data_IF_280821081459
#
_entry.id   IF_280821081459
#
_cell.length_a   1.000
_cell.length_b   1.000
_cell.length_c   1.000
_cell.angle_alpha   90.00
_cell.angle_beta   90.00
_cell.angle_gamma   90.00
#
_symmetry.space_group_name_H-M   'P 1'
#
loop_
_entity.id
_entity.type
_entity.pdbx_description
1 polymer ?
#
# COMPACT_ATOMS: atom_id res chain seq x y z
N UNK A 1 19.32 -23.17 -20.91
CA UNK A 1 19.63 -21.77 -21.19
C UNK A 1 18.52 -21.04 -21.53
N UNK A 2 17.66 -20.40 -19.63
CA UNK A 2 16.77 -19.48 -20.62
C UNK A 2 17.46 -18.01 -20.62
N UNK A 3 17.22 -17.63 -21.92
CA UNK A 3 17.87 -16.77 -22.69
C UNK A 3 17.17 -15.25 -21.51
N UNK A 4 18.17 -14.19 -20.81
CA UNK A 4 17.91 -12.63 -19.81
C UNK A 4 16.78 -12.43 -20.38
N UNK A 5 16.29 -12.17 -21.62
CA UNK A 5 15.13 -11.33 -22.10
C UNK A 5 13.99 -12.48 -21.22
N UNK A 6 13.55 -13.27 -21.91
CA UNK A 6 12.65 -14.60 -21.10
C UNK A 6 12.76 -14.34 -19.37
N UNK A 7 13.73 -14.22 -18.94
CA UNK A 7 13.27 -13.76 -17.12
C UNK A 7 12.85 -12.02 -16.92
N UNK A 8 13.46 -11.09 -17.47
CA UNK A 8 12.52 -9.83 -17.92
C UNK A 8 11.36 -9.90 -17.66
N UNK A 9 11.10 -10.57 -18.78
CA UNK A 9 9.53 -10.45 -19.07
C UNK A 9 8.54 -11.35 -18.16
N UNK A 10 9.40 -12.63 -17.84
CA UNK A 10 8.47 -13.07 -16.67
C UNK A 10 8.28 -12.42 -15.14
N UNK A 11 9.60 -11.71 -14.64
CA UNK A 11 9.40 -11.07 -13.69
C UNK A 11 8.75 -9.84 -13.95
N UNK A 12 8.92 -9.05 -14.95
CA UNK A 12 7.43 -7.85 -15.07
C UNK A 12 5.94 -8.48 -15.24
N UNK A 13 6.08 -9.79 -15.74
CA UNK A 13 4.32 -10.06 -15.92
C UNK A 13 4.18 -10.64 -14.18
N UNK A 14 4.76 -11.39 -13.22
CA UNK A 14 4.80 -11.57 -12.52
C UNK A 14 4.89 -10.08 -11.43
N UNK A 15 5.20 -9.25 -11.76
CA UNK A 15 5.19 -7.73 -10.96
C UNK A 15 4.13 -7.33 -11.17
N UNK A 16 3.37 -6.83 -12.51
CA UNK A 16 2.30 -6.56 -12.89
C UNK A 16 1.20 -7.29 -12.13
N UNK A 17 0.72 -8.51 -12.67
CA UNK A 17 -0.05 -9.19 -11.77
C UNK A 17 0.20 -9.00 -10.55
N UNK A 18 1.24 -8.86 -9.89
CA UNK A 18 1.19 -8.88 -8.35
C UNK A 18 0.75 -7.55 -7.82
N UNK A 19 0.66 -6.32 -8.07
CA UNK A 19 0.79 -4.80 -8.17
C UNK A 19 -0.91 -4.48 -8.70
N UNK A 20 -1.19 -4.58 -9.10
CA UNK A 20 -2.91 -5.25 -9.94
C UNK A 20 -3.69 -5.74 -8.76
N UNK A 21 -3.11 -6.61 -7.70
CA UNK A 21 -4.49 -7.42 -6.92
C UNK A 21 -4.07 -6.88 -6.33
N UNK A 22 -3.27 -6.36 -5.04
CA UNK A 22 -3.12 -5.69 -3.68
C UNK A 22 -3.64 -4.60 -3.44
N UNK A 23 -3.65 -3.52 -4.80
CA UNK A 23 -4.40 -2.27 -5.46
C UNK A 23 -5.83 -1.87 -4.59
N UNK A 24 -6.54 -3.20 -5.75
CA UNK A 24 -8.58 -3.33 -5.72
C UNK A 24 -8.74 -2.96 -4.35
N UNK A 25 -8.06 -3.84 -3.42
CA UNK A 25 -8.38 -3.28 -1.89
C UNK A 25 -8.84 -1.83 -1.11
N UNK A 26 -8.00 -1.38 -1.59
CA UNK A 26 -7.70 0.26 -1.61
C UNK A 26 -8.51 1.15 -2.41
N UNK A 27 -8.68 0.77 -3.56
CA UNK A 27 -9.73 0.90 -4.75
C UNK A 27 -10.73 0.58 -4.35
N UNK A 28 -11.31 -0.40 -3.79
CA UNK A 28 -12.12 -0.59 -3.23
C UNK A 28 -13.18 0.29 -1.76
N UNK A 29 -11.88 0.60 -0.51
CA UNK A 29 -12.35 1.15 0.15
C UNK A 29 -12.21 2.83 0.08
N UNK A 30 -11.68 3.39 -1.36
CA UNK A 30 -11.92 4.78 -1.72
C UNK A 30 -13.57 4.58 -2.18
N UNK A 31 -13.58 3.97 -3.13
CA UNK A 31 -14.86 3.88 -3.77
C UNK A 31 -16.09 4.10 -3.00
N UNK A 32 -15.72 2.69 -2.11
CA UNK A 32 -16.49 3.54 -0.53
C UNK A 32 -17.26 4.33 -0.08
N UNK A 33 -15.91 5.66 0.76
CA UNK A 33 -15.64 6.48 0.58
C UNK A 33 -16.22 7.47 -0.38
N UNK A 34 -16.24 7.04 -1.43
CA UNK A 34 -16.85 8.11 -2.46
C UNK A 34 -18.35 8.17 -2.62
N UNK A 35 -18.92 6.63 -1.96
CA UNK A 35 -20.30 6.70 -2.08
C UNK A 35 -20.64 7.03 -1.02
N UNK A 36 -19.95 7.17 0.14
CA UNK A 36 -20.40 7.79 1.43
C UNK A 36 -20.31 9.23 1.33
N UNK A 37 -19.25 9.71 1.08
CA UNK A 37 -18.99 11.09 0.73
C UNK A 37 -20.22 11.95 0.27
N UNK A 38 -20.92 11.14 -0.69
CA UNK A 38 -22.57 12.26 -1.12
C UNK A 38 -23.68 11.90 -0.22
N UNK A 39 -23.51 11.61 0.69
CA UNK A 39 -23.94 11.68 2.22
C UNK A 39 -23.82 12.08 3.17
N UNK A 40 -22.50 12.62 3.13
CA UNK A 40 -21.37 13.12 4.13
C UNK A 40 -22.30 14.36 4.36
N UNK A 41 -22.01 15.25 5.59
CA UNK A 41 -22.18 16.87 5.71
C UNK A 41 -21.22 17.96 4.66
N UNK A 42 -22.11 19.20 4.21
CA UNK A 42 -21.08 19.60 3.59
C UNK A 42 -19.78 19.90 3.47
N UNK A 43 -19.52 19.99 4.52
CA UNK A 43 -18.22 20.11 5.05
C UNK A 43 -17.07 19.27 4.48
N UNK A 44 -17.67 18.04 3.96
CA UNK A 44 -16.87 16.71 3.78
C UNK A 44 -17.32 16.21 2.31
N UNK A 45 -18.02 17.10 1.17
CA UNK A 45 -18.27 16.45 0.31
C UNK A 45 -17.58 16.90 -0.48
N UNK A 46 -16.77 18.28 -0.45
CA UNK A 46 -15.99 18.32 -1.63
C UNK A 46 -14.02 17.91 -1.43
N UNK A 47 -14.17 17.46 -0.02
CA UNK A 47 -12.41 17.50 0.01
C UNK A 47 -11.86 15.67 -0.85
N UNK A 48 -10.93 16.19 -0.92
CA UNK A 48 -10.25 14.82 -2.15
C UNK A 48 -10.22 13.81 -0.98
N UNK A 49 -10.91 12.42 -1.74
CA UNK A 49 -10.74 11.32 -1.34
C UNK A 49 -9.39 10.49 -1.81
N UNK A 50 -8.85 9.79 -0.68
CA UNK A 50 -7.67 8.82 -0.56
C UNK A 50 -7.79 7.71 -0.13
N UNK A 51 -7.84 6.33 -0.53
CA UNK A 51 -7.89 5.31 -0.16
C UNK A 51 -6.97 4.93 0.61
N UNK A 52 -6.65 3.37 1.24
CA UNK A 52 -5.30 2.83 1.85
C UNK A 52 -6.04 1.45 2.20
N UNK A 53 -4.81 0.87 1.91
CA UNK A 53 -4.95 -0.50 2.83
C UNK A 53 -3.37 -0.56 3.54
N UNK A 54 -3.23 -1.25 4.72
CA UNK A 54 -2.02 -2.11 5.22
C UNK A 54 -1.48 -3.03 4.33
N UNK A 55 -0.48 -3.06 4.32
CA UNK A 55 0.40 -4.27 3.63
C UNK A 55 0.21 -5.41 4.47
N UNK A 56 -0.28 -5.88 6.24
CA UNK A 56 -0.05 -6.34 6.52
C UNK A 56 -1.71 -7.09 6.58
N UNK A 57 -2.56 -6.43 6.32
CA UNK A 57 -4.00 -6.63 5.73
C UNK A 57 -4.89 -7.62 4.55
N UNK A 58 -3.62 -7.62 3.68
CA UNK A 58 -3.79 -8.38 2.66
C UNK A 58 -3.04 -9.92 2.20
N UNK A 59 -4.00 -11.08 2.66
CA UNK A 59 -2.75 -12.52 3.02
C UNK A 59 -2.91 -12.94 1.71
N UNK A 60 -3.69 -12.99 0.58
CA UNK A 60 -3.70 -13.94 -0.55
C UNK A 60 -3.96 -13.28 -1.57
N UNK A 61 -2.99 -13.65 -2.75
CA UNK A 61 -3.62 -13.20 -4.28
C UNK A 61 -5.05 -14.14 -4.79
N UNK A 62 -6.00 -13.62 -4.76
CA UNK A 62 -7.14 -14.43 -5.76
C UNK A 62 -6.70 -14.52 -7.17
N UNK A 63 -6.60 -15.98 -7.59
CA UNK A 63 -6.73 -16.15 -9.09
C UNK A 63 -7.60 -15.26 -9.82
N UNK A 64 -7.07 -15.69 -10.95
CA UNK A 64 -7.98 -14.88 -12.15
C UNK A 64 -9.47 -15.97 -12.77
N UNK A 65 -10.49 -15.93 -12.81
CA UNK A 65 -11.54 -16.43 -13.07
C UNK A 65 -12.90 -15.65 -11.73
N UNK A 66 -13.86 -16.21 -11.57
CA UNK A 66 -14.79 -16.33 -11.10
C UNK A 66 -14.54 -15.68 -9.28
N UNK A 67 -14.54 -15.19 -8.84
CA UNK A 67 -14.48 -14.44 -7.63
C UNK A 67 -15.33 -15.07 -6.52
N UNK A 68 -15.40 -15.84 -5.90
CA UNK A 68 -16.43 -16.18 -4.65
C UNK A 68 -16.18 -15.51 -3.32
N UNK A 69 -16.99 -15.54 -2.65
CA UNK A 69 -16.88 -15.02 -0.72
C UNK A 69 -15.61 -15.35 0.04
N UNK A 70 -15.63 -16.87 -0.57
CA UNK A 70 -14.29 -17.73 0.03
C UNK A 70 -13.05 -16.91 0.05
N UNK A 71 -12.99 -16.14 -1.40
CA UNK A 71 -11.68 -16.16 -1.92
C UNK A 71 -11.64 -14.55 -1.40
N UNK A 72 -12.62 -14.13 -0.72
CA UNK A 72 -12.70 -12.18 0.05
C UNK A 72 -12.36 -12.66 1.06
N UNK A 73 -12.74 -13.92 1.38
CA UNK A 73 -12.18 -14.06 3.61
C UNK A 73 -11.05 -14.59 3.29
N UNK A 74 -10.47 -15.57 2.43
CA UNK A 74 -8.99 -15.90 2.14
C UNK A 74 -8.12 -14.40 2.06
N UNK A 75 -8.54 -13.72 0.96
CA UNK A 75 -7.20 -12.29 1.41
C UNK A 75 -7.85 -11.58 2.29
N UNK A 76 -8.87 -11.28 2.76
CA UNK A 76 -9.22 -10.36 4.07
C UNK A 76 -9.78 -11.09 5.12
N UNK A 77 -8.95 -11.80 6.02
CA UNK A 77 -9.60 -12.83 6.65
C UNK A 77 -9.81 -11.68 7.86
N UNK A 78 -9.99 -11.18 8.45
CA UNK A 78 -9.89 -10.54 9.65
C UNK A 78 -11.07 -9.67 9.97
N UNK A 79 -12.32 -9.50 9.13
CA UNK A 79 -12.99 -9.12 9.21
C UNK A 79 -13.69 -7.29 9.48
N UNK A 80 -12.75 -6.92 9.58
CA UNK A 80 -12.21 -5.30 9.79
C UNK A 80 -13.17 -4.72 9.29
N UNK A 81 -13.83 -3.69 9.94
CA UNK A 81 -14.81 -2.77 8.98
C UNK A 81 -14.04 -1.43 8.62
N UNK A 82 -14.31 -0.93 7.36
CA UNK A 82 -13.68 0.44 6.82
C UNK A 82 -13.90 1.35 8.01
N UNK A 83 -12.89 2.53 8.31
CA UNK A 83 -13.36 3.73 8.71
C UNK A 83 -12.62 5.15 8.16
N UNK A 84 -13.88 5.99 8.42
CA UNK A 84 -13.63 6.99 7.80
C UNK A 84 -12.71 8.07 8.34
N UNK A 85 -11.70 8.58 8.14
CA UNK A 85 -10.50 10.06 8.50
C UNK A 85 -10.88 11.25 7.91
N UNK A 86 -10.81 12.00 8.13
CA UNK A 86 -10.42 13.40 8.39
C UNK A 86 -8.84 13.77 8.26
N UNK A 87 -7.81 13.96 7.68
CA UNK A 87 -6.47 14.33 8.48
C UNK A 87 -5.96 15.25 7.73
N UNK A 88 -4.85 15.88 8.01
CA UNK A 88 -3.97 17.21 7.62
C UNK A 88 -3.49 16.41 6.35
N UNK A 89 -2.91 17.38 5.80
CA UNK A 89 -1.80 16.93 4.87
C UNK A 89 -0.19 16.39 5.63
N UNK A 90 -0.22 16.94 6.56
CA UNK A 90 1.55 16.65 7.58
C UNK A 90 0.67 15.04 7.78
N UNK A 91 -0.47 14.67 8.71
CA UNK A 91 -0.50 13.80 9.15
C UNK A 91 -0.59 12.67 8.25
N UNK A 92 -1.03 13.29 6.47
CA UNK A 92 -1.03 11.49 6.00
C UNK A 92 0.66 11.66 5.29
N UNK A 93 1.22 13.08 5.58
CA UNK A 93 2.81 12.47 5.32
C UNK A 93 3.53 11.60 6.28
N UNK A 94 2.73 12.33 7.60
CA UNK A 94 3.59 11.42 8.54
C UNK A 94 3.09 9.94 8.59
N UNK A 95 1.93 9.45 7.88
CA UNK A 95 1.70 8.39 8.30
C UNK A 95 2.27 7.05 7.24
N UNK A 96 2.31 7.85 5.97
CA UNK A 96 3.20 7.25 4.99
C UNK A 96 4.78 7.31 5.51
N UNK A 97 5.08 8.56 5.95
CA UNK A 97 6.62 7.86 6.42
C UNK A 97 6.96 7.08 7.33
N UNK A 98 5.62 6.79 8.46
CA UNK A 98 5.76 5.67 8.71
C UNK A 98 5.61 3.91 8.79
N UNK A 99 4.87 4.24 7.46
CA UNK A 99 4.27 3.08 6.64
C UNK A 99 5.75 2.59 5.68
N UNK A 100 6.57 3.28 5.49
CA UNK A 100 8.18 2.69 5.26
C UNK A 100 9.37 2.51 5.71
N UNK A 101 9.15 3.19 7.35
CA UNK A 101 10.21 3.14 8.63
C UNK A 101 10.62 1.84 8.88
N UNK A 102 10.00 0.86 8.20
CA UNK A 102 10.78 -0.52 9.02
C UNK A 102 11.11 -1.11 7.52
N UNK A 103 11.19 -1.06 6.43
CA UNK A 103 11.82 -1.53 5.18
C UNK A 103 12.90 -1.29 5.29
N UNK A 104 13.63 -2.70 5.23
CA UNK A 104 15.00 -3.77 5.64
C UNK A 104 15.75 -2.76 4.03
N UNK A 105 16.83 -2.54 4.44
CA UNK A 105 17.73 -1.97 3.91
C UNK A 105 18.63 -2.60 3.33
N UNK A 106 19.49 -3.40 2.61
CA UNK A 106 20.63 -4.50 2.52
C UNK A 106 20.67 -5.43 3.63
N UNK A 107 19.48 -5.98 4.24
CA UNK A 107 19.22 -7.53 4.60
C UNK A 107 19.27 -8.55 3.13
N UNK A 108 19.47 -9.67 3.94
CA UNK A 108 19.61 -10.82 3.46
C UNK A 108 18.18 -11.13 2.95
N UNK A 109 17.61 -11.02 1.42
CA UNK A 109 15.93 -11.07 1.18
C UNK A 109 15.33 -9.90 0.99
N UNK A 110 15.85 -8.84 1.40
CA UNK A 110 15.59 -7.34 1.12
C UNK A 110 15.89 -7.31 -0.16
N UNK A 111 14.78 -6.41 -0.89
CA UNK A 111 14.53 -5.55 -2.19
C UNK A 111 16.00 -4.24 -2.72
N UNK A 112 16.74 -5.30 -2.81
CA UNK A 112 18.09 -4.14 -2.61
C UNK A 112 18.67 -4.43 -4.27
N UNK A 113 17.48 -4.57 -5.24
CA UNK A 113 17.74 -4.39 -6.62
C UNK A 113 16.34 -3.65 -7.05
N UNK A 114 15.63 -3.02 -6.89
CA UNK A 114 14.53 -2.31 -7.04
C UNK A 114 13.48 -3.20 -8.15
N UNK A 115 13.47 -4.87 -7.58
CA UNK A 115 12.58 -5.62 -7.99
C UNK A 115 11.11 -5.30 -7.84
N UNK A 116 10.79 -4.97 -6.47
CA UNK A 116 9.54 -4.46 -5.92
C UNK A 116 9.07 -5.75 -4.56
N UNK A 117 10.04 -6.39 -4.55
CA UNK A 117 9.38 -7.03 -2.85
C UNK A 117 9.44 -6.26 -1.46
N UNK A 118 9.01 -6.24 -0.69
CA UNK A 118 8.98 -5.19 0.02
C UNK A 118 9.56 -6.45 1.49
N UNK A 119 10.60 -6.28 2.06
CA UNK A 119 10.95 -7.17 2.97
C UNK A 119 10.32 -6.69 4.98
N UNK A 120 10.69 -7.22 5.42
CA UNK A 120 10.72 -6.67 7.09
C UNK A 120 9.91 -5.27 7.50
N UNK A 121 9.28 -4.81 6.78
CA UNK A 121 8.34 -4.26 6.75
C UNK A 121 7.21 -4.41 7.89
N UNK A 122 6.94 -5.54 8.44
CA UNK A 122 6.07 -6.05 9.12
C UNK A 122 4.29 -5.96 9.18
N UNK A 123 4.39 -5.80 7.70
CA UNK A 123 3.29 -5.18 7.13
C UNK A 123 2.43 -3.92 7.31
N UNK A 124 3.67 -3.04 7.66
CA UNK A 124 3.11 -1.51 7.87
C UNK A 124 3.13 -0.76 6.32
N UNK A 125 3.56 -1.64 5.19
CA UNK A 125 3.75 -0.80 3.96
C UNK A 125 2.18 -0.43 3.60
N UNK A 126 2.42 0.85 3.57
CA UNK A 126 0.96 1.30 2.75
C UNK A 126 0.91 1.51 1.33
N UNK A 127 -0.62 0.57 1.13
CA UNK A 127 -0.79 0.66 -0.19
C UNK A 127 -1.85 1.44 -0.50
N UNK A 128 -1.48 2.57 -1.01
CA UNK A 128 -2.59 3.78 -1.49
C UNK A 128 -3.82 3.34 -3.15
N UNK A 129 -4.65 4.65 -2.63
CA UNK A 129 -5.52 4.73 -4.03
C UNK A 129 -5.92 5.92 -4.02
N UNK A 130 -5.55 6.57 -5.28
CA UNK A 130 -6.15 8.15 -5.08
C UNK A 130 -5.09 9.09 -5.06
N UNK A 131 -3.70 8.10 -4.57
CA UNK A 131 -2.11 9.05 -4.97
C UNK A 131 -1.57 8.07 -5.06
N UNK A 132 -0.66 8.92 -5.07
CA UNK A 132 1.16 8.17 -5.64
C UNK A 132 2.59 8.48 -4.33
N UNK A 133 3.06 7.81 -4.29
CA UNK A 133 4.44 8.39 -3.09
C UNK A 133 5.37 7.57 -3.69
N UNK A 134 6.95 8.77 -4.03
CA UNK A 134 7.95 7.99 -3.65
C UNK A 134 8.67 8.28 -2.35
N UNK A 135 9.49 7.25 -2.78
CA UNK A 135 10.40 6.82 -1.07
C UNK A 135 11.75 6.27 -1.32
N UNK A 136 12.38 6.61 -0.65
CA UNK A 136 14.38 6.43 -0.51
C UNK A 136 14.01 5.52 1.00
N UNK A 137 14.25 4.76 1.04
CA UNK A 137 14.44 3.69 1.89
C UNK A 137 15.92 3.64 2.35
N UNK A 138 17.25 4.38 1.48
CA UNK A 138 18.20 4.56 1.92
C UNK A 138 19.10 5.90 3.42
N UNK A 139 17.71 6.68 2.99
CA UNK A 139 17.16 7.15 4.48
C UNK A 139 17.06 7.21 5.80
N UNK A 140 17.27 8.12 5.88
CA UNK A 140 16.88 8.01 8.13
C UNK A 140 15.63 7.79 8.04
N UNK A 141 14.93 6.52 8.62
CA UNK A 141 14.17 5.95 9.17
C UNK A 141 13.18 6.88 9.86
N UNK A 142 11.75 6.70 9.99
CA UNK A 142 11.13 7.31 11.26
C UNK A 142 11.30 6.12 12.66
N UNK A 143 11.59 6.87 13.51
CA UNK A 143 11.48 6.45 15.02
C UNK A 143 10.70 6.60 15.58
N UNK A 144 9.26 5.44 15.63
CA UNK A 144 8.11 5.80 16.07
C UNK A 144 8.19 5.64 17.59
N UNK A 145 9.57 5.35 18.26
CA UNK A 145 9.89 4.96 19.75
C UNK A 145 10.29 5.90 20.38
N UNK A 146 11.27 7.14 19.66
CA UNK A 146 11.77 8.23 19.53
C UNK A 146 10.52 9.15 19.23
N UNK A 147 9.49 9.03 18.80
CA UNK A 147 8.74 10.18 17.75
C UNK A 147 9.39 11.17 17.33
N UNK A 148 10.75 10.42 16.37
CA UNK A 148 11.27 11.30 15.61
C UNK A 148 10.80 10.99 14.03
N UNK A 149 10.53 11.91 13.43
CA UNK A 149 10.07 11.64 12.04
C UNK A 149 12.03 11.50 11.16
N UNK A 150 11.43 10.70 10.09
CA UNK A 150 12.33 10.32 9.13
C UNK A 150 12.46 11.36 8.17
N UNK A 151 12.82 10.80 6.62
CA UNK A 151 12.96 11.54 5.56
C UNK A 151 13.23 10.68 4.52
N UNK A 152 12.39 9.23 4.97
CA UNK A 152 12.77 8.44 3.62
C UNK A 152 11.31 8.47 2.19
N UNK A 153 10.07 9.63 2.48
CA UNK A 153 9.26 10.11 1.46
C UNK A 153 10.15 11.50 1.12
N UNK A 154 9.84 11.06 -0.53
CA UNK A 154 10.71 12.45 -0.72
C UNK A 154 9.31 13.03 -1.86
N UNK A 155 8.10 11.98 -2.28
CA UNK A 155 7.23 12.73 -2.94
C UNK A 155 5.83 12.37 -3.05
N UNK A 156 4.65 13.08 -2.47
CA UNK A 156 3.21 12.73 -2.61
C UNK A 156 2.56 13.27 -3.76
N UNK A 157 1.98 12.78 -4.77
CA UNK A 157 1.71 12.86 -6.13
C UNK A 157 0.09 12.72 -6.50
#
# INVERSE_FOLDING_TARGET
FIPSWAAIFFIARKYLKFRHRRQRAADANRWQTLQWQKTAPDELKNLPVVGFTGGGGVRASIPAGDITKKDIITELPFGGETRYLKMSHKALWEMVENGVSLISVNAEGADTANTGEIFGNQGRFFIPSGFSYEYDPTKTATDSEAKKMGNRVTKIT
#
